data_IF_839261863311
#
_entry.id   IF_839261863311
#
_cell.length_a   1.000
_cell.length_b   1.000
_cell.length_c   1.000
_cell.angle_alpha   90.00
_cell.angle_beta   90.00
_cell.angle_gamma   90.00
#
_symmetry.space_group_name_H-M   'P 1'
#
loop_
_entity.id
_entity.type
_entity.pdbx_description
1 polymer ?
#
# COMPACT_ATOMS: atom_id res chain seq x y z
N UNK A 1 21.83 11.26 31.65
CA UNK A 1 21.34 10.37 30.61
C UNK A 1 19.57 10.15 31.00
N UNK A 2 19.43 9.84 30.24
CA UNK A 2 17.50 9.18 29.96
C UNK A 2 18.50 7.36 30.05
N UNK A 3 17.81 6.77 30.84
CA UNK A 3 17.59 4.98 31.04
C UNK A 3 17.16 4.73 29.50
N UNK A 4 17.30 3.26 29.27
CA UNK A 4 17.20 2.77 27.69
C UNK A 4 15.73 2.38 28.13
N UNK A 5 15.31 2.47 29.34
CA UNK A 5 14.27 2.15 29.54
C UNK A 5 13.13 3.49 29.11
N UNK A 6 13.41 4.53 29.69
CA UNK A 6 12.97 5.83 29.25
C UNK A 6 12.82 5.83 27.69
N UNK A 7 13.85 5.97 27.13
CA UNK A 7 13.93 6.21 25.65
C UNK A 7 12.58 4.85 24.83
N UNK A 8 12.75 3.46 25.36
CA UNK A 8 11.86 2.74 24.87
C UNK A 8 10.58 3.06 25.11
N UNK A 9 10.07 3.61 26.11
CA UNK A 9 8.26 3.98 26.76
C UNK A 9 8.33 5.20 25.47
N UNK A 10 9.16 6.43 25.24
CA UNK A 10 9.26 7.45 24.52
C UNK A 10 8.63 6.97 23.17
N UNK A 11 9.46 5.78 22.49
CA UNK A 11 9.85 5.78 21.13
C UNK A 11 8.25 4.75 21.24
N UNK A 12 7.66 3.82 21.91
CA UNK A 12 6.61 3.49 21.73
C UNK A 12 5.25 4.02 22.13
N UNK A 13 5.19 5.21 23.06
CA UNK A 13 4.23 6.11 22.98
C UNK A 13 4.12 7.12 21.35
N UNK A 14 5.04 7.29 20.81
CA UNK A 14 5.31 8.07 19.56
C UNK A 14 4.99 7.12 18.05
N UNK A 15 5.33 5.80 18.32
CA UNK A 15 4.69 4.72 17.01
C UNK A 15 3.17 4.46 17.55
N UNK A 16 2.37 4.52 18.43
CA UNK A 16 0.92 4.51 18.47
C UNK A 16 0.39 5.43 18.42
N UNK A 17 0.89 6.86 18.59
CA UNK A 17 0.42 8.10 17.92
C UNK A 17 0.43 8.67 16.58
N UNK A 18 1.66 7.65 15.96
CA UNK A 18 1.64 8.14 14.53
C UNK A 18 1.04 7.04 13.85
N UNK A 19 0.54 5.76 14.20
CA UNK A 19 0.20 4.78 13.50
C UNK A 19 -0.66 4.83 12.33
N UNK A 20 -1.81 5.46 12.25
CA UNK A 20 -3.19 6.16 11.98
C UNK A 20 -2.10 6.92 11.03
N UNK A 21 -1.61 7.90 11.18
CA UNK A 21 -0.93 8.50 10.28
C UNK A 21 0.11 7.65 8.72
N UNK A 22 0.72 6.75 9.55
CA UNK A 22 1.64 5.98 8.96
C UNK A 22 0.57 5.05 7.49
N UNK A 23 -0.46 4.71 8.40
CA UNK A 23 -1.47 3.65 7.60
C UNK A 23 -2.26 4.77 6.30
N UNK A 24 -2.40 5.74 6.87
CA UNK A 24 -2.83 6.51 5.50
C UNK A 24 -2.14 7.15 4.55
N UNK A 25 -0.69 7.32 5.05
CA UNK A 25 0.51 7.61 3.96
C UNK A 25 0.59 6.31 3.24
N UNK A 26 0.71 5.18 4.04
CA UNK A 26 0.55 3.91 3.16
C UNK A 26 -0.48 3.60 1.79
N UNK A 27 -1.66 4.03 2.20
CA UNK A 27 -2.99 3.67 1.23
C UNK A 27 -2.87 4.87 0.38
N UNK A 28 -2.34 6.26 0.84
CA UNK A 28 -2.01 7.49 -0.22
C UNK A 28 -1.10 6.61 -1.19
N UNK A 29 -0.04 6.45 -1.45
CA UNK A 29 1.03 5.88 -1.86
C UNK A 29 0.67 5.64 -3.31
N UNK A 30 -0.73 4.38 -2.97
CA UNK A 30 -1.44 3.54 -4.15
C UNK A 30 -2.76 3.59 -4.44
N UNK A 31 -3.25 4.78 -4.68
CA UNK A 31 -4.59 4.82 -4.30
C UNK A 31 -5.21 5.10 -5.34
N UNK A 32 -4.67 4.93 -6.64
CA UNK A 32 -5.17 4.37 -7.46
C UNK A 32 -3.87 3.44 -8.66
N UNK A 33 -4.28 2.34 -8.95
CA UNK A 33 -3.85 1.38 -9.70
C UNK A 33 -2.97 1.96 -10.77
N UNK A 34 -1.90 2.13 -11.30
CA UNK A 34 -2.17 2.52 -12.98
C UNK A 34 -2.50 2.05 -13.54
N UNK A 35 -2.79 2.46 -14.95
CA UNK A 35 -3.38 1.93 -16.21
C UNK A 35 -3.06 0.47 -16.48
N UNK A 36 -1.33 0.46 -16.62
CA UNK A 36 -0.96 -0.54 -16.78
C UNK A 36 -1.62 -1.65 -15.79
N UNK A 37 -1.26 -1.50 -14.65
CA UNK A 37 -1.82 -2.37 -13.04
C UNK A 37 -3.32 -3.24 -13.13
N UNK A 38 -4.31 -1.37 -14.04
CA UNK A 38 -5.64 -1.74 -14.22
C UNK A 38 -6.04 -3.13 -15.32
N UNK A 39 -5.20 -2.28 -16.64
CA UNK A 39 -5.75 -3.47 -17.71
C UNK A 39 -4.98 -4.35 -18.04
N UNK A 40 -3.80 -5.18 -17.17
CA UNK A 40 -2.97 -6.29 -17.26
C UNK A 40 -4.02 -7.28 -17.59
N UNK A 41 -5.22 -8.01 -17.25
CA UNK A 41 -6.04 -8.90 -16.93
C UNK A 41 -7.01 -8.80 -18.33
N UNK A 42 -6.72 -7.60 -19.28
CA UNK A 42 -7.77 -7.38 -19.76
C UNK A 42 -8.06 -7.60 -21.66
N UNK A 43 -6.37 -7.64 -21.70
CA UNK A 43 -5.29 -7.79 -22.57
C UNK A 43 -5.18 -6.38 -23.26
N UNK A 44 -4.70 -6.15 -24.93
CA UNK A 44 -4.36 -5.39 -25.86
C UNK A 44 -5.96 -4.85 -26.05
N UNK A 45 -5.81 -3.11 -26.06
CA UNK A 45 -7.32 -2.75 -26.79
C UNK A 45 -7.27 -3.43 -28.27
N UNK A 46 -8.85 -3.60 -28.12
CA UNK A 46 -9.37 -4.20 -29.76
C UNK A 46 -8.85 -5.68 -29.61
N UNK A 47 -8.15 -6.45 -28.95
CA UNK A 47 -7.95 -7.77 -28.58
C UNK A 47 -8.88 -8.23 -27.87
N UNK A 48 -9.34 -9.22 -28.16
CA UNK A 48 -10.64 -10.54 -27.50
C UNK A 48 -9.84 -11.03 -25.54
N UNK A 49 -10.38 -10.40 -24.93
CA UNK A 49 -9.75 -10.85 -23.19
C UNK A 49 -9.27 -12.20 -23.38
N UNK A 50 -8.17 -12.58 -22.75
CA UNK A 50 -7.49 -13.75 -22.75
C UNK A 50 -8.52 -15.02 -22.24
N UNK A 51 -9.06 -14.83 -21.23
CA UNK A 51 -10.29 -15.99 -21.13
C UNK A 51 -11.16 -16.01 -22.02
N UNK A 52 -11.59 -15.61 -22.79
CA UNK A 52 -12.83 -15.73 -24.20
C UNK A 52 -12.21 -16.63 -25.22
N UNK A 53 -11.30 -16.69 -25.06
CA UNK A 53 -10.32 -18.28 -26.16
C UNK A 53 -10.09 -19.03 -25.32
N UNK A 54 -10.52 -19.43 -24.19
CA UNK A 54 -9.80 -20.93 -23.12
C UNK A 54 -11.29 -21.56 -23.27
N UNK A 55 -11.72 -22.47 -24.90
CA UNK A 55 -12.66 -23.11 -24.36
C UNK A 55 -12.02 -24.27 -25.36
#
# INVERSE_FOLDING_TARGET
>A
MASFTAVSKRKRARRHKNAGQDRKKKLGRRSTLSAAELFEKCGEPGQPAPSASAK
#
